data_IF_972092821156
#
_entry.id   IF_972092821156
#
_cell.length_a   1.000
_cell.length_b   1.000
_cell.length_c   1.000
_cell.angle_alpha   90.00
_cell.angle_beta   90.00
_cell.angle_gamma   90.00
#
_symmetry.space_group_name_H-M   'P 1'
#
loop_
_entity.id
_entity.type
_entity.pdbx_description
1 polymer ?
#
# COMPACT_ATOMS: atom_id res chain seq x y z
N UNK A 1 -8.01 -1.01 -0.80
CA UNK A 1 -7.33 -1.51 -2.22
C UNK A 1 -5.51 -0.70 -2.08
N UNK A 2 -4.33 -1.44 -2.52
CA UNK A 2 -3.08 -1.01 -2.66
C UNK A 2 -2.59 -1.43 -3.60
N UNK A 3 -1.62 -0.16 -4.65
CA UNK A 3 -1.20 -0.37 -6.10
C UNK A 3 -0.06 0.11 -6.14
N UNK A 4 1.20 -0.08 -6.60
CA UNK A 4 2.38 0.91 -6.97
C UNK A 4 1.94 0.90 -8.32
N UNK A 5 2.02 2.25 -8.67
CA UNK A 5 1.70 2.75 -10.29
C UNK A 5 2.90 3.64 -11.00
N UNK A 6 3.93 3.14 -10.81
CA UNK A 6 5.09 3.14 -11.71
C UNK A 6 6.01 4.26 -11.89
N UNK A 7 5.78 5.55 -11.01
CA UNK A 7 6.07 6.73 -11.32
C UNK A 7 5.33 7.39 -13.14
N UNK A 8 6.70 8.21 -13.14
CA UNK A 8 6.58 7.97 -14.94
C UNK A 8 7.70 7.21 -16.00
N UNK A 9 7.87 5.93 -15.49
CA UNK A 9 8.56 5.32 -16.23
C UNK A 9 7.32 4.43 -17.74
N UNK A 10 7.84 3.94 -18.45
CA UNK A 10 7.71 3.48 -19.65
C UNK A 10 6.94 4.76 -20.48
N UNK A 11 5.37 4.55 -21.17
CA UNK A 11 4.57 4.75 -21.67
C UNK A 11 3.38 6.01 -20.57
N UNK A 12 4.19 6.56 -19.69
CA UNK A 12 3.55 6.61 -18.36
C UNK A 12 1.86 7.43 -18.61
N UNK A 13 1.37 8.79 -19.79
CA UNK A 13 0.71 9.65 -20.17
C UNK A 13 -0.66 7.90 -20.20
N UNK A 14 -0.21 6.84 -21.40
CA UNK A 14 -0.98 5.73 -21.84
C UNK A 14 -1.57 5.11 -20.10
N UNK A 15 -0.97 4.76 -19.44
CA UNK A 15 -1.01 4.44 -18.34
C UNK A 15 -1.57 5.05 -17.31
N UNK A 16 -1.71 6.41 -17.46
CA UNK A 16 -2.08 7.43 -16.29
C UNK A 16 -4.12 7.29 -16.38
N UNK A 17 -4.63 6.93 -17.81
CA UNK A 17 -5.89 6.39 -18.42
C UNK A 17 -6.14 5.37 -18.10
N UNK A 18 -5.30 4.17 -18.11
CA UNK A 18 -5.17 2.74 -17.59
C UNK A 18 -5.84 3.05 -16.32
N UNK A 19 -4.96 3.53 -15.18
CA UNK A 19 -4.47 3.54 -14.07
C UNK A 19 -6.43 4.17 -13.92
N UNK A 20 -6.61 5.26 -14.15
CA UNK A 20 -7.62 5.68 -13.99
C UNK A 20 -9.15 5.08 -14.03
N UNK A 21 -8.86 3.95 -15.43
CA UNK A 21 -9.79 3.10 -15.63
C UNK A 21 -10.05 1.69 -14.41
N UNK A 22 -9.48 1.34 -14.48
CA UNK A 22 -9.02 0.13 -12.78
C UNK A 22 -9.32 0.79 -12.16
N UNK A 23 -9.14 2.00 -11.60
CA UNK A 23 -9.18 2.68 -10.14
C UNK A 23 -10.92 2.63 -9.91
N UNK A 24 -11.51 3.39 -11.49
CA UNK A 24 -13.02 3.56 -11.65
C UNK A 24 -14.08 2.27 -11.57
N UNK A 25 -13.16 0.96 -12.04
CA UNK A 25 -13.96 -0.18 -12.25
C UNK A 25 -13.86 -0.85 -10.83
N UNK A 26 -12.65 -0.87 -10.11
CA UNK A 26 -12.43 -0.93 -9.04
C UNK A 26 -13.58 -0.53 -7.53
N UNK A 27 -13.86 0.45 -7.62
CA UNK A 27 -14.62 1.62 -7.08
C UNK A 27 -13.74 1.68 -5.48
N UNK A 28 -12.79 1.57 -5.38
CA UNK A 28 -12.31 1.43 -3.99
C UNK A 28 -12.86 2.43 -2.87
N UNK A 29 -13.16 2.10 -1.66
CA UNK A 29 -13.28 3.28 -0.78
C UNK A 29 -12.52 4.09 0.10
N UNK A 30 -10.98 3.40 -0.15
CA UNK A 30 -9.70 3.74 0.04
C UNK A 30 -8.59 2.76 -0.56
N UNK A 31 -7.64 3.68 -1.28
CA UNK A 31 -6.47 3.64 -1.93
C UNK A 31 -5.10 3.79 -1.44
N UNK A 32 -3.96 3.13 -1.22
CA UNK A 32 -2.89 3.38 -1.29
C UNK A 32 -2.53 3.28 -2.47
N UNK A 33 -1.47 4.36 -2.58
CA UNK A 33 -0.65 3.94 -3.75
C UNK A 33 0.63 4.85 -3.54
N UNK A 34 1.99 3.69 -4.36
CA UNK A 34 3.15 4.03 -4.32
C UNK A 34 3.73 4.40 -5.47
N UNK A 35 4.96 5.02 -5.49
CA UNK A 35 5.10 5.61 -6.94
C UNK A 35 4.58 6.85 -7.78
N UNK A 36 3.62 7.38 -6.77
CA UNK A 36 3.20 8.36 -6.95
C UNK A 36 3.86 10.15 -7.71
N UNK A 37 3.87 10.32 -8.71
CA UNK A 37 4.27 11.80 -8.71
C UNK A 37 3.77 13.21 -8.72
N UNK A 38 4.98 13.78 -8.36
CA UNK A 38 4.33 15.14 -8.07
C UNK A 38 5.62 16.84 -9.27
N UNK A 39 4.78 17.11 -9.66
CA UNK A 39 5.56 18.60 -10.32
C UNK A 39 5.43 19.78 -9.06
N UNK A 40 7.04 20.22 -9.36
CA UNK A 40 7.04 21.38 -8.51
C UNK A 40 6.14 22.49 -9.02
N UNK A 41 5.32 22.49 -10.42
CA UNK A 41 4.45 23.54 -10.48
C UNK A 41 2.93 23.21 -9.87
N UNK A 42 2.72 21.97 -8.81
CA UNK A 42 1.61 21.38 -8.61
C UNK A 42 0.66 20.54 -8.95
N UNK A 43 1.48 20.12 -10.04
CA UNK A 43 0.70 18.99 -10.77
C UNK A 43 1.00 17.83 -9.87
N UNK A 44 0.09 16.97 -9.45
CA UNK A 44 0.40 16.31 -8.32
C UNK A 44 -0.81 14.70 -8.83
N UNK A 45 -0.55 13.64 -9.34
CA UNK A 45 -0.88 12.42 -9.97
C UNK A 45 -1.81 12.15 -8.82
N UNK A 46 -1.75 11.91 -7.58
CA UNK A 46 -2.73 11.71 -6.64
C UNK A 46 -3.87 12.42 -6.82
N UNK A 47 -3.69 14.07 -7.16
CA UNK A 47 -4.74 14.95 -6.92
C UNK A 47 -5.69 14.40 -8.55
N UNK A 48 -4.94 14.24 -9.46
CA UNK A 48 -5.76 13.79 -10.83
C UNK A 48 -6.82 12.67 -10.69
N UNK A 49 -6.27 11.75 -10.16
CA UNK A 49 -6.62 9.98 -9.81
C UNK A 49 -8.26 10.19 -8.84
N UNK A 50 -7.57 11.14 -7.96
CA UNK A 50 -8.70 11.34 -6.85
C UNK A 50 -9.87 12.23 -7.52
N UNK A 51 -9.84 13.18 -7.97
CA UNK A 51 -10.82 14.07 -8.80
C UNK A 51 -11.94 13.06 -9.52
N UNK A 52 -11.21 12.36 -10.63
CA UNK A 52 -11.93 11.04 -11.52
C UNK A 52 -12.63 10.13 -10.60
N UNK A 53 -12.17 9.48 -9.49
CA UNK A 53 -13.32 9.11 -8.02
C UNK A 53 -14.28 10.15 -7.33
N UNK A 54 -14.05 11.13 -7.33
CA UNK A 54 -14.45 11.80 -6.16
C UNK A 54 -13.94 11.75 -4.82
N UNK A 55 -12.85 11.31 -4.71
CA UNK A 55 -12.29 10.96 -3.31
C UNK A 55 -11.11 12.46 -3.42
N UNK A 56 -11.10 12.35 -1.68
CA UNK A 56 -10.13 13.07 -0.40
C UNK A 56 -9.09 12.00 -1.50
N UNK A 57 -7.74 13.12 -0.54
CA UNK A 57 -6.52 12.60 -1.36
C UNK A 57 -5.46 13.13 0.02
N UNK A 58 -4.43 12.05 0.08
CA UNK A 58 -3.17 12.92 0.91
C UNK A 58 -2.20 12.20 0.40
N UNK A 59 -0.89 12.80 0.35
CA UNK A 59 0.30 12.04 -0.20
C UNK A 59 1.43 12.24 1.44
N UNK A 60 2.72 11.81 1.13
CA UNK A 60 4.00 11.84 2.05
C UNK A 60 4.41 13.07 1.70
N UNK A 61 5.39 13.71 2.59
CA UNK A 61 6.05 14.95 2.15
C UNK A 61 6.82 14.82 1.04
N UNK A 62 6.79 15.78 -0.17
CA UNK A 62 7.57 15.84 -1.62
C UNK A 62 8.66 16.08 -1.26
N UNK A 63 9.99 15.67 -1.63
CA UNK A 63 11.23 15.90 -1.99
C UNK A 63 11.60 16.17 -2.92
N UNK A 64 11.72 17.20 -3.74
CA UNK A 64 11.87 17.48 -5.27
C UNK A 64 13.11 17.62 -5.17
N UNK A 65 13.17 16.64 -6.62
CA UNK A 65 14.71 16.81 -7.47
C UNK A 65 14.61 16.92 -8.71
N UNK A 66 14.96 17.66 -9.31
CA UNK A 66 14.76 18.00 -10.92
C UNK A 66 13.60 18.38 -11.60
N UNK A 67 12.62 19.01 -10.53
CA UNK A 67 11.36 19.37 -10.73
C UNK A 67 10.09 18.10 -10.47
N UNK A 68 10.29 17.26 -9.89
CA UNK A 68 9.83 15.78 -9.72
C UNK A 68 9.78 15.63 -8.38
N UNK A 69 8.91 14.80 -7.70
CA UNK A 69 8.79 14.09 -6.65
C UNK A 69 8.16 13.12 -6.80
N UNK A 70 8.74 11.97 -6.25
CA UNK A 70 7.96 10.76 -5.85
C UNK A 70 8.07 10.21 -4.26
N UNK A 71 6.71 9.71 -4.45
CA UNK A 71 5.68 10.14 -3.17
C UNK A 71 4.66 8.77 -2.89
N UNK A 72 4.23 8.19 -1.66
CA UNK A 72 2.85 7.82 -1.55
C UNK A 72 1.47 8.66 -1.90
N UNK A 73 1.00 7.87 -1.48
CA UNK A 73 -0.29 8.71 -1.69
C UNK A 73 -1.91 7.96 -1.08
N UNK A 74 -2.68 8.29 -0.12
CA UNK A 74 -4.09 7.34 0.02
C UNK A 74 -5.12 8.48 -0.70
N UNK A 75 -6.10 7.61 -1.38
CA UNK A 75 -7.24 8.29 -1.79
C UNK A 75 -8.19 7.82 -0.91
N UNK A 76 -9.28 8.70 -0.58
CA UNK A 76 -10.28 7.96 -0.07
C UNK A 76 -11.83 8.23 -0.16
N UNK A 77 -12.96 8.05 -0.02
CA UNK A 77 -14.22 8.28 -0.22
C UNK A 77 -14.18 9.27 0.81
N UNK A 78 -13.92 9.32 2.19
CA UNK A 78 -14.26 10.23 3.59
C UNK A 78 -13.12 10.96 3.75
N UNK A 79 -13.30 12.38 4.28
CA UNK A 79 -11.98 13.04 4.58
C UNK A 79 -10.98 12.26 5.27
N UNK A 80 -9.69 13.06 5.19
CA UNK A 80 -8.00 12.13 5.16
C UNK A 80 -7.60 13.48 6.32
N UNK A 81 -7.04 13.21 7.85
CA UNK A 81 -5.96 13.69 8.08
C UNK A 81 -5.03 12.87 8.33
N UNK A 82 -3.57 13.13 7.08
CA UNK A 82 -2.55 12.61 7.52
C UNK A 82 -1.46 13.12 7.95
N UNK A 83 -0.30 12.41 7.96
CA UNK A 83 0.93 12.37 8.68
C UNK A 83 2.04 11.46 8.06
N UNK A 84 2.91 12.39 7.94
CA UNK A 84 3.98 11.35 7.17
C UNK A 84 5.07 11.56 8.41
N UNK A 85 6.09 9.81 7.86
CA UNK A 85 6.73 9.47 9.25
C UNK A 85 7.89 9.31 8.43
N UNK A 86 9.57 9.43 8.24
CA UNK A 86 10.57 8.44 7.72
C UNK A 86 10.79 7.53 8.46
N UNK A 87 11.07 6.38 7.41
CA UNK A 87 11.42 5.13 7.67
C UNK A 87 13.26 4.89 8.05
N UNK A 88 13.49 3.89 8.87
CA UNK A 88 14.82 4.02 9.51
C UNK A 88 15.62 3.24 8.29
N UNK A 89 16.96 3.14 8.25
CA UNK A 89 17.55 1.95 8.15
C UNK A 89 17.88 0.76 8.83
N UNK A 90 18.29 0.04 8.70
CA UNK A 90 19.22 -1.02 9.47
C UNK A 90 20.06 -0.45 10.71
N UNK A 91 20.66 0.38 10.56
CA UNK A 91 21.31 1.13 11.83
C UNK A 91 20.68 2.38 12.24
N UNK A 92 19.36 2.46 11.88
CA UNK A 92 18.59 3.57 12.53
C UNK A 92 18.49 4.49 12.18
N UNK A 93 19.28 5.11 10.96
CA UNK A 93 19.52 6.57 10.34
C UNK A 93 18.05 6.96 9.52
N UNK A 94 17.79 7.68 9.46
CA UNK A 94 16.27 7.63 7.89
C UNK A 94 16.74 7.39 6.84
N UNK A 95 15.59 6.97 6.46
CA UNK A 95 16.10 6.34 5.02
C UNK A 95 15.41 7.34 4.13
N UNK A 96 15.53 7.10 2.83
CA UNK A 96 14.54 8.12 1.69
C UNK A 96 12.77 7.68 2.38
N UNK A 97 12.44 6.40 2.58
CA UNK A 97 11.31 6.11 2.83
C UNK A 97 10.58 5.90 3.74
N UNK A 98 9.06 6.67 3.02
CA UNK A 98 7.98 7.10 4.25
C UNK A 98 6.92 6.62 4.34
N UNK A 99 6.15 6.15 5.52
CA UNK A 99 5.01 5.94 5.59
C UNK A 99 4.03 7.07 5.15
N UNK A 100 2.84 6.94 5.31
CA UNK A 100 1.36 8.10 4.87
C UNK A 100 0.40 7.25 6.28
N UNK A 101 0.40 8.01 7.07
CA UNK A 101 -0.19 7.52 8.14
C UNK A 101 -1.83 8.61 8.08
N UNK A 102 -2.88 8.05 7.20
CA UNK A 102 -3.93 8.13 6.84
C UNK A 102 -5.16 8.07 8.35
N UNK A 103 -5.66 9.14 8.95
CA UNK A 103 -6.76 8.92 9.99
C UNK A 103 -7.56 9.43 8.94
N UNK A 104 -8.86 8.43 8.55
CA UNK A 104 -10.17 8.85 7.65
C UNK A 104 -11.33 8.15 8.45
N UNK A 105 -12.19 9.67 8.36
CA UNK A 105 -13.37 9.82 8.96
C UNK A 105 -14.59 9.25 8.35
N UNK A 106 -14.78 7.70 8.61
CA UNK A 106 -15.05 6.75 7.58
C UNK A 106 -16.43 6.36 8.56
N UNK A 107 -18.12 6.35 7.44
CA UNK A 107 -19.49 6.19 8.64
C UNK A 107 -19.23 4.65 9.51
N UNK A 108 -18.73 3.89 9.22
CA UNK A 108 -18.16 2.78 10.36
C UNK A 108 -17.29 3.44 11.92
N UNK A 109 -16.74 4.95 11.59
CA UNK A 109 -15.92 4.99 12.53
C UNK A 109 -14.67 5.53 11.71
N UNK A 110 -13.66 6.16 12.93
CA UNK A 110 -11.97 6.51 12.65
C UNK A 110 -11.77 4.91 11.95
N UNK A 111 -10.86 4.98 11.07
CA UNK A 111 -10.35 4.19 10.30
C UNK A 111 -8.40 4.93 10.04
N UNK A 112 -7.96 4.05 11.12
CA UNK A 112 -6.34 4.13 10.67
C UNK A 112 -5.90 3.62 9.02
N UNK A 113 -5.48 3.83 8.21
CA UNK A 113 -4.98 3.20 6.92
C UNK A 113 -3.42 3.53 7.06
N UNK A 114 -2.87 3.05 6.95
CA UNK A 114 -1.47 3.32 6.73
C UNK A 114 -0.78 3.18 5.34
N UNK A 115 -0.18 3.89 4.10
CA UNK A 115 0.65 3.72 3.04
C UNK A 115 2.17 4.01 3.15
N UNK A 116 2.56 2.73 2.92
CA UNK A 116 4.24 2.59 2.71
C UNK A 116 4.51 2.07 1.36
N UNK A 117 6.04 2.14 1.41
CA UNK A 117 6.86 1.69 0.25
C UNK A 117 8.29 1.32 0.78
N UNK A 118 8.49 0.11 1.31
CA UNK A 118 10.22 0.09 1.87
C UNK A 118 10.99 -0.16 0.99
N UNK A 119 12.18 -0.69 1.46
CA UNK A 119 13.58 -0.22 0.46
C UNK A 119 13.48 -1.77 -0.53
N UNK A 120 13.70 -1.17 -1.54
CA UNK A 120 13.69 -2.47 -2.69
C UNK A 120 14.58 -3.12 -2.75
N UNK A 121 15.79 -2.92 -2.74
CA UNK A 121 17.32 -3.55 -2.70
C UNK A 121 17.24 -5.35 -2.50
N UNK A 122 17.55 -5.74 -2.99
CA UNK A 122 17.66 -7.55 -2.94
C UNK A 122 17.60 -8.13 -1.51
N UNK A 123 19.19 -7.11 -1.36
CA UNK A 123 20.03 -7.31 -0.18
C UNK A 123 19.88 -6.56 1.21
N UNK A 124 18.82 -5.73 1.38
CA UNK A 124 18.30 -4.94 2.37
C UNK A 124 17.15 -5.64 3.47
N UNK A 125 17.06 -6.53 3.48
CA UNK A 125 16.23 -7.05 4.06
C UNK A 125 16.13 -6.94 5.66
N UNK A 126 17.46 -6.64 6.32
CA UNK A 126 17.55 -5.79 7.50
C UNK A 126 17.17 -4.47 7.70
N UNK A 127 16.90 -3.87 6.66
CA UNK A 127 16.20 -2.68 6.56
C UNK A 127 15.10 -2.63 6.07
N UNK A 128 14.69 -3.25 5.71
CA UNK A 128 12.90 -3.90 5.69
C UNK A 128 12.38 -4.24 6.68
N UNK A 129 13.17 -4.47 7.72
CA UNK A 129 12.83 -5.40 9.27
C UNK A 129 12.76 -4.01 10.32
N UNK A 130 13.69 -3.21 9.86
CA UNK A 130 13.71 -2.10 10.57
C UNK A 130 12.28 -1.03 10.52
N UNK A 131 12.02 -0.82 8.92
CA UNK A 131 11.22 -0.18 8.32
C UNK A 131 9.44 -0.85 8.99
N UNK A 132 9.48 -2.35 9.17
CA UNK A 132 8.36 -2.83 9.57
C UNK A 132 7.91 -2.50 10.83
N UNK A 133 8.92 -2.98 11.66
CA UNK A 133 8.84 -2.76 12.91
C UNK A 133 8.52 -1.22 13.71
N UNK A 134 9.09 -0.23 12.28
CA UNK A 134 8.59 0.96 12.87
C UNK A 134 7.11 1.74 12.48
N UNK A 135 7.06 0.70 11.66
CA UNK A 135 5.54 1.69 11.16
C UNK A 135 4.23 0.39 11.80
N UNK A 136 4.85 -0.60 12.41
CA UNK A 136 3.95 -1.35 13.94
C UNK A 136 4.01 -0.50 14.97
N UNK A 137 4.84 0.35 15.56
CA UNK A 137 5.19 1.36 16.71
C UNK A 137 3.91 2.69 16.67
N UNK A 138 4.50 3.20 14.81
CA UNK A 138 3.85 4.29 14.51
C UNK A 138 2.49 3.84 14.80
N UNK A 139 1.57 2.26 14.52
CA UNK A 139 0.59 1.77 14.18
C UNK A 139 -0.30 1.94 15.74
N UNK A 140 0.53 1.09 16.52
CA UNK A 140 0.10 1.15 17.67
C UNK A 140 0.00 2.49 18.82
N UNK A 141 0.57 3.56 18.36
CA UNK A 141 0.36 4.73 18.94
C UNK A 141 -0.62 5.81 18.65
N UNK A 142 -1.21 5.13 16.95
CA UNK A 142 -2.57 5.56 16.77
C UNK A 142 -3.50 4.94 17.30
N UNK A 143 -3.33 3.77 17.10
CA UNK A 143 -4.38 2.51 17.37
C UNK A 143 -5.56 3.04 18.63
N UNK A 144 -7.07 3.28 18.53
CA UNK A 144 -8.13 3.66 19.19
C UNK A 144 -7.94 2.37 20.19
N UNK A 145 -8.86 2.26 21.27
CA UNK A 145 -9.24 0.47 21.90
C UNK A 145 -9.27 -0.05 20.91
N UNK A 146 -9.01 -1.52 21.02
CA UNK A 146 -8.51 -2.62 20.12
C UNK A 146 -9.96 -3.58 20.32
N UNK A 147 -10.64 -3.17 20.88
CA UNK A 147 -12.16 -3.63 21.33
C UNK A 147 -13.10 -3.46 21.25
N UNK A 148 -13.33 -2.04 20.65
CA UNK A 148 -14.04 -1.00 20.02
C UNK A 148 -13.61 -0.56 18.45
N UNK A 149 -12.75 -0.20 18.26
CA UNK A 149 -12.60 0.48 17.15
C UNK A 149 -12.26 -0.94 15.78
N UNK A 150 -12.45 0.00 14.48
CA UNK A 150 -12.02 -0.40 13.23
C UNK A 150 -10.99 -0.49 13.44
N UNK A 151 -10.32 -2.26 13.29
CA UNK A 151 -8.84 -2.55 13.20
C UNK A 151 -7.64 -1.46 11.87
N UNK A 152 -6.72 -1.08 12.46
CA UNK A 152 -5.75 -0.77 11.20
C UNK A 152 -5.86 -1.36 10.23
N UNK A 153 -5.42 -0.83 8.79
CA UNK A 153 -5.25 -1.01 7.61
C UNK A 153 -3.92 -0.93 7.67
N UNK A 154 -3.04 -1.87 7.24
CA UNK A 154 -1.42 -0.91 6.79
C UNK A 154 -1.26 -1.48 5.22
N UNK A 155 -0.83 -1.08 4.80
CA UNK A 155 -0.84 -1.10 3.12
C UNK A 155 0.42 -0.53 2.26
N UNK A 156 0.77 -1.32 1.22
CA UNK A 156 1.78 -1.08 0.26
C UNK A 156 2.77 -1.74 -0.65
N UNK A 157 3.79 -1.70 -0.91
CA UNK A 157 4.67 -2.60 -1.79
C UNK A 157 5.97 -2.49 -0.44
N UNK A 158 6.20 -3.92 -0.40
CA UNK A 158 6.60 -4.31 0.91
C UNK A 158 8.36 -4.51 0.25
N UNK A 159 8.57 -4.67 -1.18
CA UNK A 159 9.52 -5.17 -1.39
C UNK A 159 10.05 -6.74 -1.39
N UNK A 160 9.32 -7.34 -0.23
CA UNK A 160 9.76 -8.44 0.49
C UNK A 160 8.34 -9.57 0.03
N UNK A 161 8.62 -11.09 0.25
CA UNK A 161 8.11 -12.34 -0.27
C UNK A 161 7.39 -12.43 0.98
N UNK A 162 6.64 -13.59 1.11
CA UNK A 162 5.67 -13.56 2.15
C UNK A 162 6.55 -14.34 3.36
N UNK A 163 7.76 -14.91 3.06
CA UNK A 163 8.39 -15.81 4.43
C UNK A 163 9.72 -15.28 4.60
N UNK A 164 9.56 -13.97 3.69
CA UNK A 164 11.00 -12.63 4.59
C UNK A 164 10.58 -12.17 6.25
N UNK A 165 11.30 -12.23 6.65
CA UNK A 165 11.77 -11.87 7.50
C UNK A 165 10.72 -10.54 8.27
N UNK A 166 11.07 -9.49 7.40
CA UNK A 166 9.84 -8.55 7.44
C UNK A 166 8.60 -8.41 7.71
N UNK A 167 8.39 -9.31 7.11
CA UNK A 167 6.81 -10.04 6.91
C UNK A 167 6.19 -11.00 7.96
N UNK A 168 7.10 -12.02 8.32
CA UNK A 168 6.67 -12.67 9.55
C UNK A 168 6.70 -12.16 10.57
N UNK A 169 7.68 -10.87 10.93
CA UNK A 169 7.52 -10.24 11.83
C UNK A 169 5.82 -9.48 12.02
N UNK A 170 5.74 -9.17 10.68
CA UNK A 170 4.24 -8.54 10.63
C UNK A 170 3.36 -9.35 11.07
N UNK A 171 2.97 -10.16 10.59
CA UNK A 171 2.31 -11.23 10.87
C UNK A 171 2.23 -12.16 11.97
N UNK A 172 2.82 -12.03 12.82
CA UNK A 172 3.76 -12.80 14.47
C UNK A 172 4.08 -14.63 13.99
N UNK A 173 4.94 -14.53 13.20
CA UNK A 173 5.20 -15.76 12.65
C UNK A 173 6.83 -15.74 13.39
N UNK A 174 7.21 -14.44 13.75
CA UNK A 174 8.20 -14.45 14.83
C UNK A 174 7.75 -12.82 15.72
N UNK A 175 8.34 -13.08 16.64
CA UNK A 175 8.20 -12.46 17.98
C UNK A 175 7.84 -10.44 17.37
N UNK A 176 6.50 -10.04 17.53
CA UNK A 176 6.42 -8.54 17.27
C UNK A 176 6.78 -7.88 17.78
N UNK A 177 7.49 -6.79 16.77
CA UNK A 177 7.64 -5.45 17.33
C UNK A 177 6.87 -4.93 18.72
N UNK A 178 5.72 -4.82 18.60
CA UNK A 178 4.93 -4.32 19.53
C UNK A 178 4.04 -5.92 19.92
N UNK A 179 4.38 -5.70 21.39
CA UNK A 179 3.40 -6.94 22.30
C UNK A 179 2.41 -6.81 22.07
N UNK A 180 1.37 -7.53 21.67
CA UNK A 180 -0.29 -7.95 21.44
C UNK A 180 -0.63 -7.27 20.13
N UNK A 181 0.31 -6.46 19.12
CA UNK A 181 -0.34 -6.41 17.53
C UNK A 181 0.49 -6.82 16.85
N UNK A 182 -0.40 -7.51 16.27
CA UNK A 182 0.45 -8.38 14.74
C UNK A 182 -0.88 -8.17 13.53
N UNK A 183 -0.71 -8.68 12.48
CA UNK A 183 -1.30 -8.58 11.26
C UNK A 183 -2.03 -9.48 10.26
N UNK A 184 -2.74 -9.95 10.13
CA UNK A 184 -3.89 -10.37 9.24
C UNK A 184 -3.23 -10.05 7.77
N UNK A 185 -3.05 -10.70 7.35
CA UNK A 185 -2.33 -10.58 5.83
C UNK A 185 -3.43 -11.24 4.74
N UNK A 186 -4.09 -10.05 3.91
CA UNK A 186 -5.49 -10.45 3.38
C UNK A 186 -5.44 -11.61 1.98
N UNK A 187 -3.74 -11.82 1.55
CA UNK A 187 -4.12 -12.92 0.41
C UNK A 187 -4.52 -13.99 0.80
N UNK A 188 -3.91 -14.81 1.98
CA UNK A 188 -3.89 -15.86 2.70
C UNK A 188 -5.49 -16.19 2.76
N UNK A 189 -6.17 -15.28 3.39
CA UNK A 189 -7.41 -15.54 3.94
C UNK A 189 -8.59 -15.01 2.97
N UNK A 190 -8.41 -14.20 1.98
CA UNK A 190 -9.51 -13.41 1.20
C UNK A 190 -9.28 -14.17 -0.63
N UNK A 191 -8.14 -14.74 -0.58
CA UNK A 191 -7.51 -14.83 -2.18
C UNK A 191 -8.13 -16.57 -2.79
N UNK A 192 -7.94 -16.25 -3.62
CA UNK A 192 -7.97 -17.72 -4.80
C UNK A 192 -7.48 -19.19 -4.65
N UNK A 193 -6.70 -18.81 -3.55
CA UNK A 193 -5.92 -20.26 -3.41
C UNK A 193 -4.35 -19.84 -4.03
N UNK A 194 -4.09 -18.72 -5.52
CA UNK A 194 -3.00 -18.83 -6.23
C UNK A 194 -1.99 -17.78 -5.43
N UNK A 195 -0.55 -18.04 -5.35
CA UNK A 195 0.64 -17.28 -4.91
C UNK A 195 0.23 -15.79 -4.73
N UNK A 196 -0.81 -15.69 -5.57
CA UNK A 196 -1.09 -13.98 -5.89
C UNK A 196 0.05 -12.90 -6.21
N UNK A 197 1.02 -13.36 -6.93
CA UNK A 197 1.90 -12.24 -7.78
C UNK A 197 1.74 -11.03 -8.27
N UNK A 198 1.80 -10.08 -7.42
CA UNK A 198 1.97 -8.85 -8.02
C UNK A 198 2.80 -8.18 -9.08
N UNK A 199 4.35 -8.75 -9.13
CA UNK A 199 5.00 -8.53 -9.75
C UNK A 199 5.22 -10.23 -10.78
N UNK A 200 5.28 -9.96 -11.61
CA UNK A 200 4.70 -10.97 -12.34
C UNK A 200 5.20 -11.17 -13.81
N UNK A 201 6.64 -11.83 -14.46
CA UNK A 201 7.35 -11.51 -16.06
C UNK A 201 6.05 -11.62 -16.90
N UNK A 202 4.65 -12.45 -16.44
CA UNK A 202 3.65 -12.29 -17.33
C UNK A 202 2.93 -10.87 -18.05
N UNK A 203 3.69 -9.83 -16.96
CA UNK A 203 3.45 -8.02 -17.39
C UNK A 203 4.06 -7.87 -18.30
N UNK A 204 3.78 -7.49 -19.43
CA UNK A 204 4.18 -6.78 -20.57
C UNK A 204 5.78 -6.02 -20.68
N UNK A 205 5.32 -4.72 -19.22
CA UNK A 205 6.15 -4.04 -18.87
C UNK A 205 7.39 -4.76 -17.93
N UNK A 206 7.75 -5.94 -17.87
CA UNK A 206 8.47 -6.80 -16.97
C UNK A 206 9.10 -7.63 -18.10
N UNK A 207 8.69 -8.18 -19.28
CA UNK A 207 8.81 -8.79 -20.36
C UNK A 207 10.46 -9.15 -20.53
N UNK A 208 11.39 -8.70 -20.00
CA UNK A 208 13.11 -8.07 -20.13
C UNK A 208 13.49 -8.92 -18.61
N UNK A 209 12.44 -8.86 -17.54
CA UNK A 209 13.25 -9.22 -16.24
C UNK A 209 13.40 -10.28 -16.20
N UNK A 210 14.37 -10.63 -15.22
CA UNK A 210 14.88 -11.85 -14.89
C UNK A 210 14.63 -12.55 -14.05
N UNK A 211 13.78 -11.97 -13.05
CA UNK A 211 13.78 -12.36 -11.60
C UNK A 211 12.13 -13.12 -11.75
N UNK A 212 11.99 -14.28 -11.20
CA UNK A 212 11.24 -15.12 -10.43
C UNK A 212 9.54 -14.05 -9.89
N UNK A 213 8.77 -14.09 -10.39
CA UNK A 213 7.07 -14.07 -10.18
C UNK A 213 7.30 -13.49 -8.85
N UNK A 214 6.78 -12.69 -7.98
CA UNK A 214 6.80 -12.22 -6.51
C UNK A 214 5.46 -11.77 -6.13
N UNK A 215 4.71 -11.94 -5.25
CA UNK A 215 3.92 -11.15 -4.29
C UNK A 215 4.79 -10.12 -3.39
N UNK A 216 4.75 -9.03 -3.65
CA UNK A 216 5.46 -7.84 -3.18
C UNK A 216 4.47 -6.66 -2.22
N UNK A 217 3.27 -6.69 -3.50
CA UNK A 217 2.18 -6.03 -2.52
C UNK A 217 1.12 -6.03 -1.41
N UNK A 218 1.03 -6.03 -0.42
CA UNK A 218 0.39 -6.19 0.34
C UNK A 218 -0.89 -5.94 1.33
N UNK A 219 -1.73 -6.08 1.71
CA UNK A 219 -3.03 -5.43 2.76
C UNK A 219 -3.16 -6.51 4.08
N UNK A 220 -2.68 -5.44 5.13
CA UNK A 220 -2.50 -6.33 6.69
C UNK A 220 -3.77 -5.70 7.14
N UNK A 221 -4.61 -6.05 7.72
CA UNK A 221 -5.52 -6.01 8.97
C UNK A 221 -5.11 -6.55 10.05
N UNK A 222 -5.48 -5.62 11.54
CA UNK A 222 -4.30 -5.07 12.56
C UNK A 222 -5.29 -6.34 13.40
N UNK A 223 -4.48 -6.86 14.52
CA UNK A 223 -5.07 -7.80 15.10
C UNK A 223 -4.61 -7.22 16.57
N UNK A 224 -5.23 -7.62 18.17
CA UNK A 224 -6.55 -7.96 18.06
C UNK A 224 -7.70 -6.90 17.62
N UNK A 225 -9.08 -7.33 17.12
CA UNK A 225 -9.86 -6.55 16.87
C UNK A 225 -11.49 -6.67 17.37
N UNK A 226 -12.17 -5.85 17.49
CA UNK A 226 -13.49 -6.55 17.29
C UNK A 226 -14.32 -7.74 16.37
N UNK A 227 -15.07 -8.68 16.93
CA UNK A 227 -15.74 -9.03 15.70
C UNK A 227 -16.75 -9.10 15.26
N UNK A 228 -17.21 -8.78 14.05
CA UNK A 228 -16.49 -9.02 12.86
C UNK A 228 -15.68 -8.27 12.35
N UNK A 229 -15.84 -6.99 12.75
CA UNK A 229 -14.96 -5.96 12.14
C UNK A 229 -13.43 -5.99 11.42
N UNK A 230 -13.37 -5.70 10.09
CA UNK A 230 -12.34 -6.03 9.46
C UNK A 230 -12.03 -7.55 9.17
N UNK A 231 -12.67 -8.14 8.93
CA UNK A 231 -13.05 -9.59 8.72
C UNK A 231 -12.60 -9.68 7.15
N UNK A 232 -11.84 -9.60 6.43
CA UNK A 232 -11.06 -10.18 5.13
C UNK A 232 -12.08 -11.18 4.70
N UNK A 233 -13.57 -10.67 3.33
CA UNK A 233 -14.40 -11.44 2.56
C UNK A 233 -13.77 -11.91 1.52
N UNK A 234 -13.17 -11.31 1.28
CA UNK A 234 -12.06 -11.60 -0.40
C UNK A 234 -11.05 -11.30 -0.32
N UNK A 235 -10.23 -11.16 -1.34
CA UNK A 235 -9.17 -10.37 -1.82
C UNK A 235 -8.84 -10.85 -3.37
N UNK A 236 -8.18 -10.00 -4.05
CA UNK A 236 -7.82 -10.40 -5.33
C UNK A 236 -7.30 -9.57 -5.98
N UNK A 237 -6.26 -9.94 -7.74
CA UNK A 237 -5.83 -8.77 -7.99
C UNK A 237 -6.36 -8.13 -9.13
N UNK A 238 -6.27 -6.85 -9.47
CA UNK A 238 -6.45 -6.16 -10.39
C UNK A 238 -5.38 -4.72 -11.06
N UNK A 239 -5.63 -4.92 -12.35
CA UNK A 239 -5.23 -4.03 -13.17
C UNK A 239 -4.25 -5.18 -13.92
N UNK A 240 -4.32 -6.38 -13.82
CA UNK A 240 -3.88 -7.17 -14.76
C UNK A 240 -3.82 -7.14 -16.31
N UNK A 241 -4.67 -6.49 -16.55
CA UNK A 241 -5.27 -6.63 -18.03
C UNK A 241 -5.12 -5.38 -18.77
N UNK A 242 -4.61 -5.43 -20.09
CA UNK A 242 -4.31 -3.87 -20.63
C UNK A 242 -5.86 -2.98 -21.01
N UNK A 243 -5.90 -1.52 -20.95
CA UNK A 243 -6.77 -0.76 -21.21
C UNK A 243 -6.31 0.03 -22.05
N UNK A 244 -7.06 -0.11 -22.93
CA UNK A 244 -6.37 0.63 -24.62
C UNK A 244 -5.59 0.30 -24.97
N UNK A 245 -5.24 -0.92 -24.76
CA UNK A 245 -3.72 -1.62 -25.10
C UNK A 245 -2.58 -1.36 -24.23
N UNK A 246 -3.07 -0.50 -23.24
CA UNK A 246 -1.85 -0.55 -22.30
C UNK A 246 -2.06 -1.39 -20.60
N UNK A 247 -1.09 -1.99 -20.33
CA UNK A 247 -1.08 -2.15 -18.96
C UNK A 247 -0.60 -1.25 -17.66
N UNK A 248 -2.07 -0.70 -17.06
CA UNK A 248 -1.26 0.38 -16.68
C UNK A 248 -0.52 0.73 -15.45
N UNK A 249 0.20 -0.25 -14.89
CA UNK A 249 1.59 -0.36 -14.42
C UNK A 249 2.56 -2.00 -14.19
N UNK A 250 3.31 -2.06 -13.80
CA UNK A 250 4.36 -2.77 -13.96
C UNK A 250 4.15 -4.09 -12.47
N UNK A 251 3.48 -3.35 -11.51
CA UNK A 251 2.58 -4.05 -10.93
C UNK A 251 1.43 -4.38 -10.55
N UNK A 252 0.54 -5.56 -10.49
CA UNK A 252 -0.59 -5.48 -10.00
C UNK A 252 -1.32 -5.21 -9.00
N UNK A 253 -2.40 -4.35 -9.05
CA UNK A 253 -3.02 -4.19 -7.53
C UNK A 253 -3.28 -4.81 -6.68
N UNK A 254 -3.43 -4.51 -5.84
CA UNK A 254 -4.10 -5.98 -4.63
C UNK A 254 -5.65 -5.28 -3.85
N UNK A 255 -6.60 -5.97 -3.86
CA UNK A 255 -7.67 -5.29 -4.00
C UNK A 255 -8.43 -6.41 -2.42
N UNK A 256 -8.80 -5.72 -1.46
CA UNK A 256 -9.92 -6.61 -0.34
C UNK A 256 -10.99 -6.29 0.26
N UNK A 257 -12.27 -6.87 0.12
CA UNK A 257 -13.52 -6.71 0.25
C UNK A 257 -13.11 -6.59 2.30
N UNK A 258 -13.31 -5.64 2.98
CA UNK A 258 -13.06 -5.96 4.62
C UNK A 258 -14.74 -5.99 5.28
N UNK A 259 -15.13 -6.37 6.08
CA UNK A 259 -16.29 -6.59 6.67
C UNK A 259 -16.32 -5.07 8.00
N UNK A 260 -17.09 -4.31 7.28
CA UNK A 260 -17.65 -3.14 8.15
C UNK A 260 -18.86 -3.10 9.35
N UNK A 261 -19.49 -4.26 9.57
CA UNK A 261 -20.82 -4.09 10.67
C UNK A 261 -20.87 -6.27 10.47
#
# INVERSE_FOLDING_TARGET
MTWNVWWRFGPWQQRQQALGAVLAAQAPDVVGLQEVWIEEDGRNQAAELAADLGHHWATTTPRFRDGLAFVNAVLSRWPIEATTAALPRADGTPSHRQALLADIDAPFGRLTFVNTHLDFAFDASATRVAQAAELARLIADRRSDPQEAFPPVLAGDFNALDHADEIRLLTGATAPPVPGLVFTDAWPVGGDGSPGYTWDPANPHLAEATWPNRRLDYLFVGWPRPKPLGTVQRCWLAGQSAVAGVVASDHYAVVADLRIG
#
